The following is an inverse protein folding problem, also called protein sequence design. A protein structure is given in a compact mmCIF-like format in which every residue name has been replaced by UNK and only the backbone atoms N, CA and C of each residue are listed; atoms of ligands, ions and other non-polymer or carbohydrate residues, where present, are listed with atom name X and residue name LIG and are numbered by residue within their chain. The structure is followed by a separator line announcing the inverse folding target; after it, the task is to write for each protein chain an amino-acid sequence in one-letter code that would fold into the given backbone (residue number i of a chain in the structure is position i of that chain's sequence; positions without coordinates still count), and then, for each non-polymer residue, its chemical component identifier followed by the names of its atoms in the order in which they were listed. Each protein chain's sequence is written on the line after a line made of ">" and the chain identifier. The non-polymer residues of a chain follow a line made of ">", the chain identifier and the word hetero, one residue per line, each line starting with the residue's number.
data_IF_954008069452
#
_entry.id   IF_954008069452
#
_cell.length_a   1.000
_cell.length_b   1.000
_cell.length_c   1.000
_cell.angle_alpha   90.00
_cell.angle_beta   90.00
_cell.angle_gamma   90.00
#
_symmetry.space_group_name_H-M   'P 1'
#
loop_
_entity.id
_entity.type
_entity.pdbx_description
1 polymer ?
#
# COMPACT_ATOMS: atom_id res chain seq x y z
N UNK A 1 -12.93 5.52 -11.44
CA UNK A 1 -11.76 4.65 -12.24
C UNK A 1 -11.20 4.03 -11.34
N UNK A 2 -10.44 2.71 -11.84
CA UNK A 2 -9.92 1.97 -11.26
C UNK A 2 -8.44 1.78 -11.26
N UNK A 3 -7.58 1.52 -10.32
CA UNK A 3 -5.97 1.22 -10.53
C UNK A 3 -5.74 0.50 -11.64
N UNK A 4 -6.46 -0.51 -11.79
CA UNK A 4 -6.33 -2.00 -12.82
C UNK A 4 -5.85 -1.25 -14.37
N UNK A 5 -6.69 -0.50 -14.84
CA UNK A 5 -6.27 -0.31 -16.85
C UNK A 5 -4.89 0.29 -16.46
N UNK A 6 -4.26 1.03 -15.62
CA UNK A 6 -3.36 1.87 -15.48
C UNK A 6 -1.85 1.30 -15.26
N UNK A 7 -1.83 -0.62 -14.83
CA UNK A 7 -1.07 -1.04 -14.32
C UNK A 7 -0.87 -2.55 -14.70
N UNK A 8 -2.43 -2.72 -15.46
CA UNK A 8 -2.17 -4.38 -16.56
C UNK A 8 -2.57 -3.82 -18.25
N UNK A 9 -1.32 -4.30 -18.67
CA UNK A 9 -1.49 -3.77 -20.66
C UNK A 9 -2.80 -4.65 -20.95
N UNK A 10 -3.22 -5.95 -20.59
CA UNK A 10 -4.47 -6.15 -21.01
C UNK A 10 -5.58 -6.72 -19.80
N UNK A 11 -6.62 -5.98 -20.08
CA UNK A 11 -7.31 -6.70 -19.39
C UNK A 11 -8.34 -7.58 -19.85
N UNK A 12 -9.22 -8.51 -19.07
CA UNK A 12 -10.24 -9.43 -19.67
C UNK A 12 -11.75 -8.74 -19.92
N UNK A 13 -11.53 -7.30 -19.70
CA UNK A 13 -12.72 -6.41 -19.72
C UNK A 13 -12.46 -4.52 -19.88
N UNK A 14 -13.67 -4.21 -20.44
CA UNK A 14 -12.83 -2.78 -20.57
C UNK A 14 -13.47 -2.12 -19.21
N UNK A 15 -13.36 -1.34 -18.45
CA UNK A 15 -14.36 -0.94 -17.00
C UNK A 15 -14.93 0.02 -17.25
N UNK A 16 -14.87 1.26 -18.47
CA UNK A 16 -15.71 2.19 -18.86
C UNK A 16 -16.60 1.56 -19.65
N UNK A 17 -16.17 1.01 -20.98
CA UNK A 17 -17.34 0.47 -21.83
C UNK A 17 -18.17 -0.67 -21.36
N UNK A 18 -17.65 -1.95 -20.27
CA UNK A 18 -18.82 -3.04 -20.07
C UNK A 18 -19.19 -2.39 -18.72
N UNK A 19 -19.41 -1.46 -18.34
CA UNK A 19 -19.83 -1.37 -16.82
C UNK A 19 -20.97 -0.21 -16.90
N UNK A 20 -21.95 -0.46 -16.29
CA UNK A 20 -22.78 0.80 -15.58
C UNK A 20 -22.62 1.46 -14.24
N UNK A 21 -21.96 2.73 -14.20
CA UNK A 21 -21.39 3.36 -12.73
C UNK A 21 -22.82 3.64 -12.30
N UNK A 22 -23.56 3.04 -10.86
CA UNK A 22 -24.55 2.99 -10.39
C UNK A 22 -24.43 4.47 -9.32
N UNK A 23 -23.68 4.23 -8.30
CA UNK A 23 -23.26 5.23 -7.22
C UNK A 23 -21.95 4.88 -6.61
N UNK A 24 -21.27 6.32 -5.84
CA UNK A 24 -20.29 6.10 -4.89
C UNK A 24 -20.64 5.27 -3.56
N UNK A 25 -19.99 4.01 -3.22
CA UNK A 25 -21.00 3.79 -1.61
C UNK A 25 -20.05 4.34 -0.41
N UNK A 26 -19.45 4.82 -0.16
CA UNK A 26 -17.88 5.22 0.84
C UNK A 26 -17.04 5.61 -0.01
N UNK A 27 -16.39 6.20 0.46
CA UNK A 27 -14.83 6.93 1.04
C UNK A 27 -14.08 6.59 2.09
N UNK A 28 -13.05 5.83 1.84
CA UNK A 28 -12.30 5.00 3.43
C UNK A 28 -11.11 5.66 3.17
N UNK A 29 -10.36 6.68 3.73
CA UNK A 29 -8.74 7.15 4.27
C UNK A 29 -8.68 6.13 4.07
N UNK A 30 -7.46 6.13 3.71
CA UNK A 30 -6.08 5.10 4.58
C UNK A 30 -4.86 5.77 5.02
N UNK A 31 -4.43 4.98 6.39
CA UNK A 31 -3.60 5.58 6.95
C UNK A 31 -2.34 4.50 7.06
N UNK A 32 -1.03 5.02 7.48
CA UNK A 32 0.07 4.72 7.93
C UNK A 32 0.47 3.95 8.90
N UNK A 33 1.01 2.84 9.07
CA UNK A 33 0.73 2.04 10.64
C UNK A 33 1.92 1.94 10.62
N UNK A 34 2.72 1.77 11.80
CA UNK A 34 4.09 0.69 11.97
C UNK A 34 4.35 0.32 13.07
N UNK A 35 4.85 -1.29 13.34
CA UNK A 35 4.58 -1.95 14.24
C UNK A 35 5.51 -1.33 15.59
N UNK A 36 4.50 -1.67 16.57
CA UNK A 36 4.97 -1.26 17.86
C UNK A 36 6.59 -0.76 18.35
N UNK A 37 6.89 -1.65 17.63
CA UNK A 37 8.50 -1.53 17.73
C UNK A 37 9.80 -0.86 17.17
N UNK A 38 9.20 -0.16 16.05
CA UNK A 38 9.66 0.98 15.38
C UNK A 38 9.35 2.26 15.87
N UNK A 39 10.57 2.89 16.27
CA UNK A 39 10.12 4.15 17.15
C UNK A 39 10.02 5.28 16.35
N UNK A 40 9.13 5.48 15.53
CA UNK A 40 9.07 6.20 14.88
C UNK A 40 7.23 6.81 15.00
N UNK A 41 6.87 8.20 15.12
CA UNK A 41 5.87 8.72 15.35
C UNK A 41 5.48 9.92 14.45
N UNK A 42 5.86 10.19 13.52
CA UNK A 42 5.61 10.66 12.32
C UNK A 42 6.37 10.30 11.12
N UNK A 43 5.89 11.03 9.14
CA UNK A 43 5.84 10.26 8.60
C UNK A 43 7.37 10.47 8.22
N UNK A 44 7.95 11.81 8.76
CA UNK A 44 9.27 12.48 8.60
C UNK A 44 10.25 10.73 9.45
N UNK A 45 9.96 10.95 10.75
CA UNK A 45 10.54 10.08 11.33
C UNK A 45 10.81 8.74 10.43
N UNK A 46 9.25 8.07 9.98
CA UNK A 46 9.69 6.75 8.89
C UNK A 46 10.32 7.23 7.88
N UNK A 47 10.54 8.15 7.32
CA UNK A 47 11.44 8.54 6.31
C UNK A 47 13.23 8.73 6.62
N UNK A 48 13.47 8.97 7.57
CA UNK A 48 14.34 9.22 8.49
C UNK A 48 14.96 7.20 8.61
N UNK A 49 13.82 6.73 9.37
CA UNK A 49 13.94 5.55 10.06
C UNK A 49 14.59 4.38 8.37
N UNK A 50 13.63 4.20 7.43
CA UNK A 50 13.86 3.46 6.11
C UNK A 50 15.59 4.03 5.54
N UNK A 51 15.88 5.09 5.71
CA UNK A 51 17.26 5.58 4.88
C UNK A 51 18.41 5.07 6.08
N UNK A 52 18.37 4.56 6.79
CA UNK A 52 18.98 4.20 8.14
C UNK A 52 19.09 2.49 7.75
N UNK A 53 17.73 2.24 7.68
CA UNK A 53 17.35 0.59 7.92
C UNK A 53 16.45 -0.10 6.61
N UNK A 54 16.84 -1.31 6.41
CA UNK A 54 15.29 -1.88 5.65
C UNK A 54 14.02 -1.70 6.29
N UNK A 55 13.19 -1.39 5.38
CA UNK A 55 12.00 -1.54 5.93
C UNK A 55 11.05 -2.75 4.61
N UNK A 56 10.04 -3.29 5.29
CA UNK A 56 9.44 -3.84 4.96
C UNK A 56 7.73 -3.17 5.08
N UNK A 57 6.98 -2.73 3.76
CA UNK A 57 5.44 -2.58 3.47
C UNK A 57 4.77 -3.26 3.44
N UNK A 58 3.29 -4.13 3.93
CA UNK A 58 2.56 -4.64 3.81
C UNK A 58 1.47 -4.22 2.58
N UNK A 59 0.60 -4.71 1.63
CA UNK A 59 -0.10 -4.43 1.18
C UNK A 59 -0.99 -6.02 0.70
N UNK A 60 -2.65 -5.55 0.78
CA UNK A 60 -3.69 -6.51 -0.35
C UNK A 60 -3.35 -7.21 -1.26
N UNK A 61 -2.32 -6.61 -2.11
CA UNK A 61 -1.84 -7.68 -3.40
C UNK A 61 -1.25 -6.75 -4.13
N UNK A 62 -0.37 -6.97 -4.79
CA UNK A 62 0.15 -6.31 -6.24
C UNK A 62 -1.68 -5.77 -6.76
N UNK A 63 -0.96 -3.99 -7.56
CA UNK A 63 -2.51 -3.57 -7.89
C UNK A 63 -3.32 -3.16 -7.04
N UNK A 64 -3.45 -3.60 -5.75
CA UNK A 64 -4.19 -2.77 -4.61
C UNK A 64 -3.47 -1.49 -4.11
N UNK A 65 -4.58 -0.22 -3.87
CA UNK A 65 -3.71 0.95 -3.57
C UNK A 65 -3.07 0.84 -2.59
N UNK A 66 -3.04 0.22 -1.55
CA UNK A 66 -1.99 -0.12 -0.58
C UNK A 66 -0.82 -0.26 -1.19
N UNK A 67 -0.98 -0.87 -2.39
CA UNK A 67 0.53 -1.10 -2.92
C UNK A 67 1.07 0.15 -3.54
N UNK A 68 0.14 0.52 -4.17
CA UNK A 68 0.10 2.22 -5.16
C UNK A 68 0.48 2.95 -4.15
N UNK A 69 0.04 3.58 -2.94
CA UNK A 69 0.10 4.42 -1.76
C UNK A 69 1.42 4.36 -1.18
N UNK A 70 2.11 3.05 -0.83
CA UNK A 70 4.04 2.59 -0.61
C UNK A 70 4.78 3.33 -1.55
N UNK A 71 4.31 2.84 -2.72
CA UNK A 71 5.66 3.19 -4.09
C UNK A 71 5.16 4.71 -3.88
N UNK A 72 4.21 5.25 -4.21
CA UNK A 72 4.31 6.81 -4.36
C UNK A 72 4.79 7.25 -2.80
N UNK A 73 4.74 7.05 -2.10
CA UNK A 73 5.27 7.09 -0.50
C UNK A 73 7.51 7.35 -0.90
N UNK A 74 7.42 5.89 -1.64
CA UNK A 74 8.61 6.10 -1.75
C UNK A 74 9.25 7.07 -2.64
N UNK A 75 8.59 7.05 -4.00
CA UNK A 75 8.92 8.05 -4.92
C UNK A 75 8.98 9.67 -4.07
N UNK A 76 8.07 9.52 -3.48
CA UNK A 76 7.93 11.34 -2.92
C UNK A 76 9.06 11.52 -1.79
N UNK A 77 9.58 11.13 -0.79
CA UNK A 77 10.22 10.53 -0.08
C UNK A 77 11.42 10.37 -0.39
N UNK A 78 11.84 9.82 -1.51
CA UNK A 78 13.39 9.08 -1.83
C UNK A 78 13.41 7.73 -0.95
N UNK A 79 12.54 7.70 0.24
CA UNK A 79 12.57 5.86 0.73
C UNK A 79 12.44 4.75 -0.21
N UNK A 80 13.24 3.65 0.34
CA UNK A 80 13.01 2.36 -0.68
C UNK A 80 12.46 1.45 0.07
N UNK A 81 11.25 1.31 0.54
CA UNK A 81 10.67 0.02 2.10
C UNK A 81 10.65 -0.79 0.66
N UNK A 82 10.77 -1.77 0.87
CA UNK A 82 10.33 -3.11 0.44
C UNK A 82 9.05 -3.60 0.07
N UNK A 83 8.57 -3.47 -0.67
CA UNK A 83 6.58 -3.97 -1.21
C UNK A 83 6.57 -5.61 -0.86
N UNK A 84 6.05 -6.07 -0.11
CA UNK A 84 5.37 -7.63 0.36
C UNK A 84 3.87 -7.63 0.29
N UNK A 85 3.38 -8.45 -0.76
CA UNK A 85 2.13 -8.48 -1.11
C UNK A 85 1.21 -9.94 -0.61
N UNK A 86 0.53 -9.34 0.22
CA UNK A 86 -0.63 -10.37 0.56
C UNK A 86 -1.87 -10.57 0.05
N UNK A 87 -2.68 -11.66 0.40
CA UNK A 87 -3.78 -12.02 -0.17
C UNK A 87 -4.97 -11.32 0.21
N UNK A 88 -5.06 -10.01 0.78
CA UNK A 88 -6.08 -9.38 1.13
C UNK A 88 -4.67 -8.75 2.42
N UNK A 89 -5.72 -7.58 2.85
CA UNK A 89 -5.45 -6.42 4.16
C UNK A 89 -4.86 -7.41 5.52
N UNK A 90 -5.97 -8.61 5.62
CA UNK A 90 -5.93 -9.32 6.90
C UNK A 90 -4.62 -9.64 7.19
N UNK A 91 -3.85 -10.55 6.32
CA UNK A 91 -2.85 -11.23 6.37
C UNK A 91 -1.88 -10.49 6.34
N UNK A 92 -1.79 -9.34 6.60
CA UNK A 92 -0.96 -8.15 6.09
C UNK A 92 -0.96 -7.37 7.70
N UNK A 93 -1.69 -7.12 8.13
CA UNK A 93 -2.20 -7.06 9.12
C UNK A 93 -1.56 -7.53 10.03
N UNK A 94 -1.80 -8.71 10.29
CA UNK A 94 -1.49 -9.89 11.82
C UNK A 94 0.10 -9.97 11.16
N UNK A 95 1.11 -9.78 10.19
CA UNK A 95 2.64 -9.97 10.01
C UNK A 95 2.78 -8.62 10.37
N UNK A 96 2.05 -7.08 10.18
CA UNK A 96 2.71 -5.90 10.94
C UNK A 96 2.45 -5.78 12.66
N UNK A 97 1.49 -6.93 12.99
CA UNK A 97 1.22 -6.33 14.68
C UNK A 97 2.25 -7.73 14.75
N UNK A 98 3.05 -8.76 14.45
CA UNK A 98 3.56 -9.74 14.32
C UNK A 98 5.19 -9.10 14.18
N UNK A 99 5.28 -7.93 13.78
CA UNK A 99 6.76 -7.44 13.28
C UNK A 99 7.36 -7.81 11.98
N UNK A 100 6.52 -9.34 11.84
CA UNK A 100 7.23 -9.81 10.23
C UNK A 100 7.58 -8.52 9.30
N UNK A 101 7.00 -7.45 9.25
CA UNK A 101 6.91 -6.30 8.31
C UNK A 101 6.42 -5.16 9.22
N UNK A 102 7.40 -3.88 9.24
CA UNK A 102 7.75 -2.57 9.75
C UNK A 102 6.62 -1.76 8.95
N UNK A 103 5.51 -1.54 7.89
CA UNK A 103 4.66 -0.89 7.65
C UNK A 103 3.79 -1.07 7.40
#
# INVERSE_FOLDING_TARGET
>A
HAINPSIYSKLPFDPEADFVAVATLANVPFVAAVNASVPVTSMKGLVAYASQRPVAFGSAGNGSVNHLLGEMFNTASGAKMQHVPYKGAAPALTDLISGQIQV
#
